data_IF_715419668011
#
_entry.id   IF_715419668011
#
_cell.length_a   1.000
_cell.length_b   1.000
_cell.length_c   1.000
_cell.angle_alpha   90.00
_cell.angle_beta   90.00
_cell.angle_gamma   90.00
#
_symmetry.space_group_name_H-M   'P 1'
#
loop_
_entity.id
_entity.type
_entity.pdbx_description
1 polymer ?
#
# COMPACT_ATOMS: atom_id res chain seq x y z
N UNK A 1 17.76 -3.45 -0.65
CA UNK A 1 17.28 -2.60 0.58
C UNK A 1 16.22 -2.09 0.65
N UNK A 2 15.51 -1.89 1.87
CA UNK A 2 14.26 -1.53 2.08
C UNK A 2 13.90 0.00 2.53
N UNK A 3 13.70 0.67 1.43
CA UNK A 3 13.54 2.33 2.28
C UNK A 3 12.27 2.86 2.88
N UNK A 4 12.46 2.36 4.63
CA UNK A 4 11.22 2.18 5.27
C UNK A 4 11.19 4.00 5.25
N UNK A 5 12.53 4.90 5.09
CA UNK A 5 12.24 6.16 5.78
C UNK A 5 11.66 6.78 4.65
N UNK A 6 11.92 6.42 3.47
CA UNK A 6 11.23 6.71 2.48
C UNK A 6 9.12 6.55 2.04
N UNK A 7 9.53 5.32 2.38
CA UNK A 7 7.50 4.95 2.89
C UNK A 7 7.18 6.01 3.78
N UNK A 8 7.57 6.24 4.98
CA UNK A 8 7.34 6.36 6.09
C UNK A 8 6.82 8.56 5.94
N UNK A 9 8.07 8.97 5.13
CA UNK A 9 7.75 9.89 4.23
C UNK A 9 6.37 10.35 3.29
N UNK A 10 6.04 9.27 2.48
CA UNK A 10 5.29 9.39 1.20
C UNK A 10 4.17 9.55 2.44
N UNK A 11 3.37 7.88 2.74
CA UNK A 11 2.68 8.41 4.05
C UNK A 11 1.99 9.20 4.49
N UNK A 12 2.93 10.08 5.27
CA UNK A 12 2.84 11.46 5.63
C UNK A 12 2.27 12.51 4.77
N UNK A 13 3.46 12.58 3.87
CA UNK A 13 2.69 13.67 2.41
C UNK A 13 1.12 12.93 2.16
N UNK A 14 1.53 12.32 1.51
CA UNK A 14 -0.55 11.78 1.35
C UNK A 14 -1.69 11.56 2.47
N UNK A 15 -1.23 11.70 3.60
CA UNK A 15 -2.06 12.08 4.24
C UNK A 15 -1.76 13.59 4.77
N UNK A 16 -1.33 14.66 3.91
CA UNK A 16 -1.68 15.71 4.57
C UNK A 16 -0.82 16.12 6.05
N UNK A 17 -0.31 15.37 6.73
CA UNK A 17 0.65 15.56 7.98
C UNK A 17 1.79 16.36 7.94
N UNK A 18 1.97 17.06 8.86
CA UNK A 18 2.92 17.54 9.45
C UNK A 18 3.87 16.87 10.36
N UNK A 19 5.31 16.96 9.88
CA UNK A 19 6.06 16.11 10.96
C UNK A 19 5.49 16.35 12.56
N UNK A 20 5.34 17.51 12.67
CA UNK A 20 4.84 17.69 14.27
C UNK A 20 3.95 16.44 14.69
N UNK A 21 2.53 16.67 13.38
CA UNK A 21 1.46 16.51 14.22
C UNK A 21 2.24 14.16 14.20
N UNK A 22 2.66 13.62 13.31
CA UNK A 22 2.90 12.82 13.49
C UNK A 22 3.60 12.46 14.42
N UNK A 23 4.79 12.81 15.11
CA UNK A 23 5.58 13.29 16.15
C UNK A 23 4.78 13.16 17.93
N UNK A 24 3.64 14.17 17.72
CA UNK A 24 2.59 14.33 18.96
C UNK A 24 1.82 12.59 18.85
N UNK A 25 1.30 12.22 17.71
CA UNK A 25 1.35 10.81 17.79
C UNK A 25 2.07 10.22 18.07
N UNK A 26 3.10 9.80 17.72
CA UNK A 26 4.29 8.84 18.38
C UNK A 26 4.71 9.10 20.13
N UNK A 27 4.28 10.30 20.24
CA UNK A 27 4.91 11.18 21.74
C UNK A 27 6.09 11.49 21.57
N UNK A 28 7.04 12.07 20.33
CA UNK A 28 8.13 12.20 20.68
C UNK A 28 8.57 13.60 19.91
N UNK A 29 9.32 13.82 19.71
CA UNK A 29 10.26 15.53 19.58
C UNK A 29 9.79 15.15 17.85
N UNK A 30 9.24 16.76 16.85
CA UNK A 30 9.54 16.63 15.89
C UNK A 30 11.21 16.49 14.94
N UNK A 31 12.41 16.72 15.90
CA UNK A 31 13.45 16.30 15.22
C UNK A 31 14.05 14.96 15.30
N UNK A 32 12.97 13.74 16.58
CA UNK A 32 13.16 12.81 16.12
C UNK A 32 12.54 11.96 14.98
N UNK A 33 11.62 12.45 15.01
CA UNK A 33 10.78 11.67 13.47
C UNK A 33 11.00 12.30 12.13
N UNK A 34 11.68 13.49 12.07
CA UNK A 34 12.30 14.10 11.24
C UNK A 34 14.07 13.15 10.81
N UNK A 35 14.15 12.97 11.54
CA UNK A 35 15.76 11.87 11.91
C UNK A 35 15.27 10.64 11.36
N UNK A 36 14.13 10.24 11.45
CA UNK A 36 13.48 8.61 11.46
C UNK A 36 13.48 8.97 9.30
N UNK A 37 12.26 10.32 8.95
CA UNK A 37 12.43 10.43 7.50
C UNK A 37 13.96 10.74 6.80
N UNK A 38 14.60 11.22 7.01
CA UNK A 38 16.15 11.72 6.58
C UNK A 38 17.22 10.16 6.90
N UNK A 39 16.46 8.95 7.44
CA UNK A 39 17.43 7.94 7.30
C UNK A 39 18.62 8.04 8.63
N UNK A 40 18.77 9.48 9.61
CA UNK A 40 19.31 9.79 10.26
C UNK A 40 19.54 8.82 11.54
N UNK A 41 18.57 8.53 11.53
CA UNK A 41 17.97 7.09 12.59
C UNK A 41 16.94 6.44 12.60
N UNK A 42 17.50 4.71 12.61
CA UNK A 42 16.57 3.78 12.12
C UNK A 42 15.50 4.29 13.35
N UNK A 43 14.32 3.81 12.74
CA UNK A 43 12.84 3.67 13.37
C UNK A 43 12.81 2.40 14.37
N UNK A 44 12.37 2.94 15.37
CA UNK A 44 12.29 1.92 16.17
C UNK A 44 11.11 0.85 15.97
N UNK A 45 10.82 -0.26 15.83
CA UNK A 45 9.81 -1.15 15.98
C UNK A 45 8.26 -0.94 16.43
N UNK A 46 8.80 -0.14 18.03
CA UNK A 46 7.08 -0.18 18.47
C UNK A 46 6.54 1.28 17.93
N UNK A 47 7.24 2.11 16.88
CA UNK A 47 6.29 3.07 16.49
C UNK A 47 6.18 2.63 14.93
N UNK A 48 6.54 1.89 14.83
CA UNK A 48 5.99 1.03 13.24
C UNK A 48 4.73 0.50 13.56
N UNK A 49 4.37 -0.03 14.51
CA UNK A 49 3.05 -0.85 14.75
C UNK A 49 1.93 0.90 14.84
N UNK A 50 2.52 1.86 15.33
CA UNK A 50 1.53 2.93 15.52
C UNK A 50 1.68 3.54 13.99
N UNK A 51 2.55 3.97 13.62
CA UNK A 51 2.43 4.48 12.27
C UNK A 51 1.77 3.56 11.11
N UNK A 52 1.52 1.99 11.11
CA UNK A 52 0.61 1.21 10.44
C UNK A 52 -0.91 1.98 10.41
N UNK A 53 -1.38 1.76 12.23
CA UNK A 53 -2.69 2.20 12.45
C UNK A 53 -2.79 3.77 12.16
N UNK A 54 -1.87 4.71 12.19
CA UNK A 54 -2.33 6.01 11.96
C UNK A 54 -2.53 6.00 10.57
N UNK A 55 -1.60 5.71 9.36
CA UNK A 55 -1.67 5.42 8.18
C UNK A 55 -2.85 4.15 7.66
N UNK A 56 -3.47 3.91 7.97
CA UNK A 56 -4.37 2.48 7.77
C UNK A 56 -3.33 1.36 7.25
N UNK A 57 -2.37 1.47 6.95
CA UNK A 57 -1.65 0.28 6.38
C UNK A 57 -1.10 -0.85 7.07
N UNK A 58 -0.73 -2.06 6.40
CA UNK A 58 0.35 -2.91 6.98
C UNK A 58 1.07 -2.22 7.32
N UNK A 59 1.92 -3.55 8.77
CA UNK A 59 3.21 -3.58 9.30
C UNK A 59 4.28 -3.51 7.99
N UNK A 60 4.16 -4.65 7.15
CA UNK A 60 4.45 -4.86 6.10
C UNK A 60 4.71 -3.99 5.21
N UNK A 61 3.79 -3.21 4.91
CA UNK A 61 3.86 -1.79 3.80
C UNK A 61 4.89 -0.81 4.36
N UNK A 62 4.89 -0.77 5.67
CA UNK A 62 6.08 0.33 6.51
C UNK A 62 7.33 -0.58 6.02
N UNK A 63 7.61 -2.03 6.69
CA UNK A 63 9.01 -2.02 6.56
C UNK A 63 8.99 -3.05 4.77
N UNK A 64 8.38 -2.75 4.07
CA UNK A 64 8.83 -3.58 2.77
C UNK A 64 8.87 -4.81 2.38
N UNK A 65 8.23 -5.31 3.43
CA UNK A 65 8.03 -7.04 3.27
C UNK A 65 6.49 -7.47 2.64
N UNK A 66 6.06 -6.33 1.83
CA UNK A 66 5.13 -6.61 0.97
C UNK A 66 5.65 -7.25 -0.61
N UNK A 67 5.38 -8.44 -0.79
CA UNK A 67 5.41 -8.64 -2.41
C UNK A 67 4.69 -7.70 -2.92
N UNK A 68 5.11 -6.44 -3.85
CA UNK A 68 5.02 -5.67 -5.00
C UNK A 68 3.04 -5.97 -5.46
N UNK A 69 2.19 -5.98 -4.47
CA UNK A 69 0.66 -6.02 -4.92
C UNK A 69 -0.12 -5.24 -3.68
N UNK A 70 0.04 -4.11 -3.37
CA UNK A 70 -0.81 -3.23 -2.31
C UNK A 70 -0.79 -1.77 -2.93
N UNK A 71 -0.11 -1.34 -4.29
CA UNK A 71 0.05 0.10 -4.71
C UNK A 71 -1.35 0.59 -5.01
N UNK A 72 -1.91 1.59 -4.77
CA UNK A 72 -2.98 2.65 -5.47
C UNK A 72 -3.08 2.06 -6.81
N UNK A 73 -4.04 1.33 -7.03
CA UNK A 73 -4.50 0.99 -8.99
C UNK A 73 -4.88 2.13 -9.09
N UNK A 74 -4.16 2.74 -10.56
CA UNK A 74 -4.76 3.77 -11.30
C UNK A 74 -5.90 3.08 -11.72
N UNK A 75 -7.16 3.74 -11.54
CA UNK A 75 -8.51 2.94 -11.85
C UNK A 75 -8.55 3.54 -13.08
N UNK A 76 -8.20 4.66 -14.04
CA UNK A 76 -8.64 4.86 -15.30
C UNK A 76 -7.50 4.81 -16.49
N UNK A 77 -6.08 4.28 -15.58
CA UNK A 77 -4.96 3.65 -16.42
C UNK A 77 -6.00 2.12 -16.98
N UNK A 78 -5.11 2.17 -18.73
CA UNK A 78 -5.64 0.93 -19.01
C UNK A 78 -5.14 -0.43 -19.00
N UNK A 79 -6.27 -1.46 -18.31
CA UNK A 79 -6.07 -2.58 -18.45
C UNK A 79 -5.29 -3.39 -19.78
N UNK A 80 -6.34 -3.12 -20.67
CA UNK A 80 -6.81 -4.14 -21.94
C UNK A 80 -6.90 -3.11 -23.09
N UNK A 81 -6.72 -2.85 -24.22
CA UNK A 81 -7.34 -2.61 -25.61
C UNK A 81 -8.17 -1.51 -25.41
N UNK A 82 -7.63 -0.16 -24.71
CA UNK A 82 -8.20 0.75 -24.27
C UNK A 82 -9.33 0.98 -23.11
N UNK A 83 -9.66 -0.49 -22.45
CA UNK A 83 -10.25 -0.38 -21.35
C UNK A 83 -9.87 0.07 -20.14
N UNK A 84 -10.13 0.91 -19.09
CA UNK A 84 -9.62 0.89 -17.66
C UNK A 84 -9.85 0.45 -16.82
N UNK A 85 -8.81 -0.33 -15.77
CA UNK A 85 -9.60 -0.56 -14.78
C UNK A 85 -10.38 -1.08 -14.26
N UNK A 86 -11.30 0.40 -13.96
CA UNK A 86 -12.37 0.74 -13.20
C UNK A 86 -13.41 0.10 -13.70
N UNK A 87 -13.98 -0.58 -15.34
CA UNK A 87 -14.64 -0.77 -16.16
C UNK A 87 -14.46 -2.74 -15.93
N UNK A 88 -13.66 -2.81 -15.56
CA UNK A 88 -13.05 -4.73 -15.12
C UNK A 88 -13.58 -5.12 -14.40
N UNK A 89 -13.20 -3.97 -12.88
CA UNK A 89 -13.94 -4.31 -11.44
C UNK A 89 -15.38 -3.88 -11.65
N UNK A 90 -15.94 -3.22 -12.42
CA UNK A 90 -17.45 -3.04 -12.45
C UNK A 90 -17.89 -4.40 -12.78
N UNK A 91 -17.08 -4.70 -13.63
CA UNK A 91 -17.87 -6.09 -14.87
C UNK A 91 -17.51 -7.40 -13.74
N UNK A 92 -16.68 -7.71 -13.11
CA UNK A 92 -16.48 -8.47 -12.10
C UNK A 92 -17.30 -8.47 -10.92
N UNK A 93 -17.67 -7.55 -10.41
CA UNK A 93 -19.06 -6.78 -9.94
C UNK A 93 -19.97 -7.41 -9.71
N UNK A 94 -20.57 -7.63 -11.34
CA UNK A 94 -21.72 -8.15 -11.97
C UNK A 94 -22.12 -9.09 -11.61
N UNK A 95 -20.96 -10.12 -11.88
CA UNK A 95 -20.96 -11.16 -11.96
C UNK A 95 -21.82 -12.32 -10.67
N UNK A 96 -22.76 -12.97 -10.65
CA UNK A 96 -23.35 -13.98 -10.22
C UNK A 96 -21.96 -14.41 -9.48
N UNK A 97 -22.74 -15.34 -7.63
CA UNK A 97 -21.69 -15.71 -7.50
C UNK A 97 -21.20 -17.25 -8.35
N UNK A 98 -21.75 -17.80 -8.96
CA UNK A 98 -21.50 -19.05 -9.81
C UNK A 98 -20.46 -18.83 -11.03
N UNK A 99 -20.77 -17.34 -11.47
CA UNK A 99 -19.71 -16.74 -12.92
C UNK A 99 -18.99 -16.22 -11.86
N UNK A 100 -18.51 -15.59 -11.27
CA UNK A 100 -17.52 -15.37 -10.08
C UNK A 100 -16.17 -16.61 -10.00
N UNK A 101 -16.66 -17.48 -9.29
CA UNK A 101 -16.19 -18.85 -9.19
C UNK A 101 -15.71 -19.50 -10.72
N UNK A 102 -16.40 -19.10 -11.71
CA UNK A 102 -16.25 -20.20 -13.30
C UNK A 102 -14.75 -18.93 -13.79
N UNK A 103 -14.76 -18.04 -13.47
CA UNK A 103 -13.79 -16.91 -13.76
C UNK A 103 -12.43 -17.11 -12.77
N UNK A 104 -12.79 -17.56 -11.56
CA UNK A 104 -11.33 -18.01 -10.92
C UNK A 104 -11.13 -19.22 -11.61
N UNK A 105 -11.54 -20.02 -11.60
CA UNK A 105 -11.25 -21.57 -12.68
C UNK A 105 -10.46 -20.83 -13.63
N UNK A 106 -11.02 -19.86 -14.61
CA UNK A 106 -10.15 -19.66 -15.54
C UNK A 106 -8.88 -18.87 -15.62
N UNK A 107 -9.11 -17.92 -14.22
CA UNK A 107 -8.14 -17.75 -13.98
C UNK A 107 -6.60 -18.25 -13.50
N UNK A 108 -6.92 -19.40 -12.89
CA UNK A 108 -6.06 -20.15 -12.15
C UNK A 108 -5.67 -21.01 -13.20
N UNK A 109 -6.34 -21.64 -14.27
CA UNK A 109 -6.03 -22.15 -15.36
C UNK A 109 -5.24 -21.41 -16.85
N UNK A 110 -5.38 -20.09 -16.65
CA UNK A 110 -4.50 -19.38 -17.18
C UNK A 110 -3.38 -19.22 -16.91
N UNK A 111 -2.97 -19.16 -15.19
CA UNK A 111 -1.62 -18.46 -14.57
C UNK A 111 -0.85 -20.23 -14.82
N UNK A 112 -1.74 -21.04 -14.89
CA UNK A 112 -0.79 -22.51 -14.67
C UNK A 112 -0.25 -22.76 -16.42
N UNK A 113 -0.35 -22.15 -17.20
CA UNK A 113 -0.20 -21.95 -18.82
C UNK A 113 1.13 -21.18 -18.89
N UNK A 114 1.24 -19.92 -18.08
CA UNK A 114 1.90 -19.05 -18.22
C UNK A 114 3.09 -19.16 -17.18
N UNK A 115 3.65 -20.12 -16.22
CA UNK A 115 4.67 -20.92 -15.83
C UNK A 115 5.75 -21.56 -16.82
#
# INVERSE_FOLDING_TARGET
MTNVHVKIKNLREESHLKQRQVADYLGISQQAYSYYELDKRELPSRHVVNLAKLYHVSTDYILGMEPERAGSYDLNATFVQGIPLKDVLISLRKLSPSGKADMMKYLSYLNSIQS
#
